data_IF_797694422926
#
_entry.id   IF_797694422926
#
_cell.length_a   1.000
_cell.length_b   1.000
_cell.length_c   1.000
_cell.angle_alpha   90.00
_cell.angle_beta   90.00
_cell.angle_gamma   90.00
#
_symmetry.space_group_name_H-M   'P 1'
#
loop_
_entity.id
_entity.type
_entity.pdbx_description
1 polymer ?
#
# COMPACT_ATOMS: atom_id res chain seq x y z
N UNK A 1 51.06 -0.67 -41.53
CA UNK A 1 50.78 -2.34 -41.31
C UNK A 1 51.03 -2.66 -39.67
N UNK A 2 50.32 -2.70 -38.81
CA UNK A 2 48.61 -3.80 -39.10
C UNK A 2 48.13 -3.41 -37.57
N UNK A 3 47.24 -2.15 -37.49
CA UNK A 3 46.02 -2.17 -36.72
C UNK A 3 45.44 -3.71 -36.04
N UNK A 4 45.64 -3.57 -34.08
CA UNK A 4 45.18 -4.12 -33.67
C UNK A 4 43.43 -3.98 -33.45
N UNK A 5 42.83 -4.70 -33.81
CA UNK A 5 41.39 -3.87 -33.66
C UNK A 5 40.83 -4.76 -32.41
N UNK A 6 39.97 -3.57 -31.64
CA UNK A 6 39.45 -3.99 -30.60
C UNK A 6 38.28 -5.18 -30.68
N UNK A 7 38.23 -6.10 -30.10
CA UNK A 7 37.27 -6.79 -29.63
C UNK A 7 36.21 -6.55 -28.51
N UNK A 8 34.92 -5.74 -29.05
CA UNK A 8 34.26 -5.42 -28.30
C UNK A 8 33.19 -6.42 -28.12
N UNK A 9 33.20 -7.10 -27.22
CA UNK A 9 32.23 -8.30 -26.81
C UNK A 9 31.04 -7.44 -26.39
N UNK A 10 30.00 -7.46 -27.44
CA UNK A 10 28.55 -7.57 -27.54
C UNK A 10 28.11 -8.46 -26.43
N UNK A 11 28.20 -7.87 -25.39
CA UNK A 11 26.29 -8.83 -24.24
C UNK A 11 25.25 -8.73 -24.72
N UNK A 12 24.56 -9.38 -25.78
CA UNK A 12 23.37 -9.62 -25.69
C UNK A 12 22.71 -9.65 -24.51
N UNK A 13 22.20 -9.06 -24.02
CA UNK A 13 20.70 -9.48 -23.16
C UNK A 13 19.98 -9.98 -23.98
N UNK A 14 19.88 -11.23 -23.57
CA UNK A 14 18.99 -11.95 -24.27
C UNK A 14 17.93 -12.33 -22.87
N UNK A 15 17.56 -11.23 -22.75
CA UNK A 15 15.91 -11.26 -21.97
C UNK A 15 14.68 -11.95 -22.99
N UNK A 16 14.81 -13.47 -22.29
CA UNK A 16 14.21 -14.58 -22.16
C UNK A 16 12.92 -14.14 -21.09
N UNK A 17 12.09 -13.26 -21.67
CA UNK A 17 10.67 -13.07 -20.58
C UNK A 17 10.16 -14.27 -20.31
N UNK A 18 10.66 -14.91 -19.34
CA UNK A 18 9.96 -15.88 -18.76
C UNK A 18 8.32 -15.70 -18.90
N UNK A 19 7.39 -16.39 -19.32
CA UNK A 19 5.85 -16.33 -19.78
C UNK A 19 5.75 -16.84 -18.06
N UNK A 20 5.02 -16.05 -17.70
CA UNK A 20 4.76 -16.36 -15.71
C UNK A 20 3.01 -16.34 -15.96
N UNK A 21 2.77 -16.65 -15.39
CA UNK A 21 1.26 -16.39 -15.00
C UNK A 21 1.59 -16.77 -13.43
N UNK A 22 0.64 -15.95 -12.15
CA UNK A 22 0.51 -15.38 -11.15
C UNK A 22 -1.14 -15.32 -10.72
N UNK A 23 -1.18 -15.86 -9.78
CA UNK A 23 -2.34 -16.26 -9.32
C UNK A 23 -2.28 -15.43 -7.88
N UNK A 24 -3.37 -15.41 -6.89
CA UNK A 24 -3.62 -14.98 -5.70
C UNK A 24 -4.90 -15.43 -4.95
N UNK A 25 -4.50 -16.16 -3.90
CA UNK A 25 -5.85 -17.14 -3.10
C UNK A 25 -5.84 -16.30 -2.13
N UNK A 26 -7.26 -16.07 -1.68
CA UNK A 26 -7.60 -15.16 -0.44
C UNK A 26 -8.78 -15.69 0.38
N UNK A 27 -7.94 -15.89 2.10
CA UNK A 27 -8.99 -16.04 2.91
C UNK A 27 -9.28 -14.83 3.84
N UNK A 28 -10.66 -14.62 4.19
CA UNK A 28 -11.21 -13.76 4.85
C UNK A 28 -12.07 -14.85 6.13
N UNK A 29 -12.04 -14.03 7.45
CA UNK A 29 -12.80 -14.82 8.05
C UNK A 29 -13.48 -14.01 8.92
N UNK A 30 -14.96 -13.93 9.25
CA UNK A 30 -16.12 -13.36 10.21
C UNK A 30 -16.27 -14.18 11.00
N UNK A 31 -17.25 -13.60 12.10
CA UNK A 31 -17.53 -14.25 13.26
C UNK A 31 -19.10 -14.07 12.96
N UNK A 32 -19.53 -15.16 13.44
CA UNK A 32 -21.38 -15.60 13.20
C UNK A 32 -22.10 -15.72 13.94
N UNK A 33 -21.59 -13.97 15.15
CA UNK A 33 -22.34 -13.57 16.02
C UNK A 33 -23.94 -13.15 15.87
N UNK A 34 -24.18 -13.29 17.02
CA UNK A 34 -26.21 -12.65 16.98
C UNK A 34 -26.01 -10.91 16.70
N UNK A 35 -25.01 -10.92 17.53
CA UNK A 35 -25.04 -9.29 17.66
C UNK A 35 -23.78 -9.09 17.47
N UNK A 36 -23.46 -7.74 16.75
CA UNK A 36 -22.65 -7.27 16.19
C UNK A 36 -21.70 -6.51 16.99
N UNK A 37 -20.35 -6.58 17.35
CA UNK A 37 -19.59 -5.61 17.95
C UNK A 37 -18.55 -5.11 17.07
N UNK A 38 -17.68 -4.27 17.74
CA UNK A 38 -16.74 -3.21 16.80
C UNK A 38 -15.77 -4.02 15.91
N UNK A 39 -15.60 -5.00 16.17
CA UNK A 39 -14.32 -6.03 15.34
C UNK A 39 -14.83 -6.67 14.48
N UNK A 40 -16.57 -6.77 14.20
CA UNK A 40 -17.12 -7.22 13.10
C UNK A 40 -16.88 -6.16 11.60
N UNK A 41 -16.57 -5.44 12.03
CA UNK A 41 -16.24 -4.57 10.84
C UNK A 41 -14.59 -4.09 10.10
N UNK A 42 -14.14 -4.90 10.66
CA UNK A 42 -12.98 -5.37 10.45
C UNK A 42 -12.38 -6.65 10.06
N UNK A 43 -12.37 -6.46 8.35
CA UNK A 43 -11.73 -8.00 7.68
C UNK A 43 -10.58 -8.00 7.59
N UNK A 44 -9.87 -9.29 8.45
CA UNK A 44 -8.17 -9.66 8.06
C UNK A 44 -8.11 -10.72 6.46
N UNK A 45 -7.33 -9.81 6.05
CA UNK A 45 -7.60 -10.67 4.57
C UNK A 45 -6.25 -10.95 4.50
N UNK A 46 -5.98 -12.34 4.35
CA UNK A 46 -4.54 -12.97 4.31
C UNK A 46 -5.09 -13.77 2.28
N UNK A 47 -3.90 -12.62 1.29
CA UNK A 47 -3.38 -13.40 -0.05
C UNK A 47 -2.84 -14.13 -0.03
N UNK A 48 -2.35 -15.33 -0.40
CA UNK A 48 -1.30 -16.22 -0.65
C UNK A 48 -1.32 -16.17 -2.15
N UNK A 49 0.21 -15.79 -2.14
CA UNK A 49 0.49 -15.75 -3.99
C UNK A 49 1.29 -16.84 -4.62
N UNK A 50 0.92 -17.19 -5.64
CA UNK A 50 1.45 -18.13 -6.22
C UNK A 50 1.47 -17.55 -7.37
N UNK A 51 2.68 -18.67 -8.25
CA UNK A 51 3.45 -18.56 -9.86
C UNK A 51 3.78 -19.61 -10.52
N UNK A 52 2.88 -19.69 -11.75
CA UNK A 52 3.35 -20.97 -12.47
C UNK A 52 4.12 -20.13 -13.71
N UNK A 53 5.08 -21.08 -14.47
CA UNK A 53 5.80 -20.66 -15.25
C UNK A 53 5.99 -21.69 -15.99
N UNK A 54 6.25 -21.74 -17.72
CA UNK A 54 6.52 -23.01 -18.70
C UNK A 54 7.35 -23.88 -17.95
N UNK A 55 8.57 -23.60 -17.32
CA UNK A 55 9.33 -24.38 -16.87
C UNK A 55 8.99 -25.42 -15.53
N UNK A 56 7.80 -24.76 -14.79
CA UNK A 56 7.48 -25.60 -13.77
C UNK A 56 6.37 -26.61 -14.13
N UNK A 57 6.68 -27.41 -13.45
CA UNK A 57 5.51 -28.60 -13.10
C UNK A 57 3.92 -28.02 -12.84
N UNK A 58 4.29 -27.73 -11.53
CA UNK A 58 3.32 -26.90 -10.60
C UNK A 58 3.58 -25.86 -10.09
N UNK A 59 2.33 -25.02 -9.57
CA UNK A 59 2.59 -23.93 -8.91
C UNK A 59 3.32 -23.54 -7.80
N UNK A 60 4.50 -22.79 -7.79
CA UNK A 60 5.48 -22.58 -6.73
C UNK A 60 4.61 -21.22 -5.56
N UNK A 61 4.61 -21.56 -4.38
CA UNK A 61 4.55 -20.43 -3.46
C UNK A 61 5.27 -18.85 -3.57
N UNK A 62 4.56 -18.09 -4.37
CA UNK A 62 5.66 -16.65 -4.49
C UNK A 62 5.68 -15.75 -3.71
N UNK A 63 5.05 -15.63 -2.73
CA UNK A 63 4.69 -14.47 -1.60
C UNK A 63 3.30 -14.77 -0.97
N UNK A 64 2.80 -13.91 -0.39
CA UNK A 64 1.75 -13.20 0.53
C UNK A 64 1.72 -11.82 0.70
N UNK A 65 0.65 -11.34 0.68
CA UNK A 65 0.18 -9.80 1.34
C UNK A 65 -0.88 -10.46 2.06
N UNK A 66 -0.80 -9.58 3.46
CA UNK A 66 -2.01 -9.30 4.31
C UNK A 66 -1.91 -7.71 4.27
N UNK A 67 -3.90 -7.75 4.44
CA UNK A 67 -4.38 -6.44 4.35
C UNK A 67 -5.83 -6.16 5.27
N UNK A 68 -6.05 -5.14 5.76
CA UNK A 68 -7.61 -4.95 6.20
C UNK A 68 -8.38 -4.44 5.88
N UNK A 69 -9.30 -4.86 5.40
CA UNK A 69 -10.62 -3.86 5.16
C UNK A 69 -11.60 -3.29 6.56
N UNK A 70 -12.03 -2.39 5.95
CA UNK A 70 -12.45 -1.49 7.69
C UNK A 70 -13.48 -0.88 6.88
N UNK A 71 -15.08 -1.36 7.32
CA UNK A 71 -15.96 -1.09 6.97
C UNK A 71 -16.88 -0.26 7.90
N UNK A 72 -16.17 1.29 8.26
CA UNK A 72 -16.80 2.51 9.01
C UNK A 72 -17.82 2.84 8.73
N UNK A 73 -18.20 2.82 7.45
CA UNK A 73 -20.00 3.38 6.82
C UNK A 73 -20.75 2.43 7.41
N UNK A 74 -20.74 0.85 7.51
CA UNK A 74 -21.64 -0.24 8.02
C UNK A 74 -21.78 0.14 9.43
N UNK A 75 -20.65 0.18 10.00
CA UNK A 75 -20.13 -0.04 11.58
C UNK A 75 -21.14 1.50 11.97
N UNK A 76 -21.18 2.81 11.82
CA UNK A 76 -21.74 4.07 11.61
C UNK A 76 -23.72 3.65 11.85
N UNK A 77 -23.69 3.18 10.75
CA UNK A 77 -25.56 2.49 9.83
C UNK A 77 -25.67 1.48 11.29
N UNK A 78 -24.95 0.58 11.79
CA UNK A 78 -25.10 -0.10 13.06
C UNK A 78 -25.23 0.62 14.43
N UNK A 79 -24.81 1.76 14.35
CA UNK A 79 -24.81 2.69 15.50
C UNK A 79 -23.56 2.49 16.34
N UNK A 80 -22.36 2.30 15.79
CA UNK A 80 -21.34 2.54 16.60
C UNK A 80 -20.77 3.47 16.31
N UNK A 81 -20.63 4.35 17.76
CA UNK A 81 -19.95 5.14 17.83
C UNK A 81 -18.39 5.55 17.18
N UNK A 82 -18.18 6.78 17.00
CA UNK A 82 -17.12 7.43 16.41
C UNK A 82 -15.40 7.09 17.15
N UNK A 83 -16.12 6.95 18.35
CA UNK A 83 -15.15 7.18 19.42
C UNK A 83 -14.49 5.65 19.78
N UNK A 84 -15.78 4.55 19.57
CA UNK A 84 -15.35 3.03 19.42
C UNK A 84 -15.07 2.60 18.06
N UNK A 85 -14.94 3.38 17.21
CA UNK A 85 -14.31 3.01 16.23
C UNK A 85 -12.91 3.16 16.01
N UNK A 86 -12.24 4.49 17.05
CA UNK A 86 -11.06 4.74 17.27
C UNK A 86 -10.49 3.05 18.13
N UNK A 87 -10.97 3.35 19.33
CA UNK A 87 -10.82 2.59 20.65
C UNK A 87 -10.79 0.97 20.79
N UNK A 88 -11.70 0.68 19.82
CA UNK A 88 -12.04 -1.06 19.65
C UNK A 88 -11.56 -2.19 18.79
N UNK A 89 -10.57 -1.18 18.01
CA UNK A 89 -9.74 -1.62 16.69
C UNK A 89 -8.47 -2.26 17.78
N UNK A 90 -7.78 -3.31 16.43
CA UNK A 90 -6.51 -3.34 16.73
C UNK A 90 -5.18 -2.31 16.53
N UNK A 91 -4.30 -2.14 17.62
CA UNK A 91 -3.24 -0.94 17.24
C UNK A 91 -3.25 -0.51 16.69
N UNK A 92 -3.23 -1.18 15.35
CA UNK A 92 -2.23 -0.63 13.70
C UNK A 92 -3.28 -0.10 13.50
N UNK A 93 -4.75 -0.09 13.49
CA UNK A 93 -5.77 0.33 12.69
C UNK A 93 -6.12 1.77 13.44
N UNK A 94 -5.85 1.60 14.78
CA UNK A 94 -5.97 3.33 15.32
C UNK A 94 -5.73 4.03 14.95
N UNK A 95 -3.93 4.25 14.17
CA UNK A 95 -3.49 5.03 13.82
C UNK A 95 -3.58 5.67 12.64
N UNK A 96 -4.44 5.02 11.50
CA UNK A 96 -5.27 5.32 10.11
C UNK A 96 -6.43 6.40 10.61
N UNK A 97 -6.95 5.81 12.12
CA UNK A 97 -8.42 6.38 12.66
C UNK A 97 -8.03 7.63 12.91
N UNK A 98 -7.07 8.13 13.49
CA UNK A 98 -6.35 9.50 14.10
C UNK A 98 -6.03 10.39 12.95
N UNK A 99 -5.76 9.57 12.39
CA UNK A 99 -4.83 10.20 11.11
C UNK A 99 -5.57 10.81 9.30
N UNK A 100 -7.06 9.99 9.25
CA UNK A 100 -7.56 10.26 8.48
C UNK A 100 -8.65 10.25 8.80
N UNK A 101 -9.20 10.57 9.86
CA UNK A 101 -10.21 11.00 10.19
C UNK A 101 -10.81 11.58 11.06
N UNK A 102 -11.93 13.13 11.09
CA UNK A 102 -12.34 13.39 11.86
C UNK A 102 -12.89 12.51 13.25
N UNK A 103 -12.25 12.72 14.26
CA UNK A 103 -12.81 11.65 15.74
C UNK A 103 -13.92 12.05 15.47
N UNK A 104 -14.21 13.43 15.74
CA UNK A 104 -15.43 14.46 16.04
C UNK A 104 -17.11 13.53 15.53
N UNK A 105 -16.69 13.50 14.47
CA UNK A 105 -17.79 13.31 13.28
C UNK A 105 -17.68 11.97 12.50
N UNK A 106 -16.55 11.62 12.22
CA UNK A 106 -16.61 10.00 11.75
C UNK A 106 -16.04 10.56 10.34
N UNK A 107 -16.29 11.31 9.73
CA UNK A 107 -15.64 11.39 9.10
C UNK A 107 -14.71 11.33 7.93
N UNK A 108 -13.65 11.43 6.84
CA UNK A 108 -12.83 11.59 6.62
C UNK A 108 -12.19 13.26 7.07
N UNK A 109 -10.86 13.19 7.28
CA UNK A 109 -10.60 15.10 7.27
C UNK A 109 -10.50 15.70 5.96
N UNK A 110 -10.93 17.04 6.33
CA UNK A 110 -10.76 17.95 4.98
C UNK A 110 -9.78 17.93 4.15
N UNK A 111 -8.49 17.72 5.00
CA UNK A 111 -7.67 17.11 3.55
C UNK A 111 -7.88 16.50 2.37
N UNK A 112 -8.69 14.97 3.37
CA UNK A 112 -8.39 14.10 2.69
C UNK A 112 -9.83 14.41 1.26
N UNK A 113 -10.37 14.81 2.54
CA UNK A 113 -11.85 15.33 1.61
C UNK A 113 -11.88 16.17 0.35
N UNK A 114 -11.02 17.41 0.08
CA UNK A 114 -10.36 18.23 -0.73
C UNK A 114 -9.48 17.39 -1.73
N UNK A 115 -8.48 16.57 -1.62
CA UNK A 115 -8.24 15.77 -2.42
C UNK A 115 -8.42 15.04 -3.07
N UNK A 116 -9.21 14.07 -2.19
CA UNK A 116 -9.49 12.81 -2.93
C UNK A 116 -10.94 12.41 -3.32
N UNK A 117 -11.44 13.63 -2.55
CA UNK A 117 -13.28 13.24 -2.61
C UNK A 117 -13.49 11.78 -2.48
N UNK A 118 -13.37 11.33 -1.32
CA UNK A 118 -13.96 9.89 -1.34
C UNK A 118 -15.40 9.50 -1.02
N UNK A 119 -15.94 8.43 -1.83
CA UNK A 119 -16.98 8.11 -2.21
C UNK A 119 -17.89 7.96 -1.11
N UNK A 120 -17.00 7.10 -0.08
CA UNK A 120 -17.50 6.33 1.05
C UNK A 120 -16.58 6.59 2.29
N UNK A 121 -16.95 5.76 3.76
CA UNK A 121 -16.01 5.91 4.87
C UNK A 121 -15.67 4.59 4.85
N UNK A 122 -15.31 3.42 4.11
CA UNK A 122 -14.37 2.33 4.25
C UNK A 122 -13.04 2.65 3.80
N UNK A 123 -12.35 1.90 4.38
CA UNK A 123 -11.11 1.95 4.08
C UNK A 123 -10.12 0.69 4.03
N UNK A 124 -9.48 0.37 2.72
CA UNK A 124 -8.44 -0.97 2.66
C UNK A 124 -7.24 -0.34 3.46
N UNK A 125 -6.72 -1.12 4.13
CA UNK A 125 -5.28 -1.06 4.21
C UNK A 125 -4.82 -1.91 4.14
N UNK A 126 -3.45 -2.00 3.37
CA UNK A 126 -2.01 -2.83 2.95
C UNK A 126 -1.35 -2.73 3.81
N UNK A 127 -1.02 -3.93 4.85
CA UNK A 127 -0.25 -4.37 5.76
C UNK A 127 0.92 -4.67 5.69
N UNK A 128 0.82 -5.29 4.85
CA UNK A 128 2.56 -6.17 4.45
C UNK A 128 1.79 -6.67 2.96
N UNK A 129 3.21 -6.96 1.99
CA UNK A 129 3.81 -7.39 0.80
C UNK A 129 4.84 -8.17 0.69
N UNK A 130 4.91 -9.17 0.75
CA UNK A 130 6.27 -10.17 0.67
C UNK A 130 5.92 -10.62 -0.56
N UNK A 131 7.04 -10.73 -1.59
CA UNK A 131 7.37 -11.51 -2.51
C UNK A 131 8.88 -12.27 -2.49
N UNK A 132 8.69 -13.57 -2.68
CA UNK A 132 10.14 -14.14 -2.43
C UNK A 132 10.81 -13.75 -3.86
N UNK A 133 12.17 -13.85 -3.26
CA UNK A 133 13.53 -13.09 -4.42
C UNK A 133 13.17 -13.65 -5.52
N UNK A 134 13.47 -15.18 -5.79
CA UNK A 134 13.15 -15.63 -7.03
C UNK A 134 11.57 -14.78 -8.08
N UNK A 135 11.25 -14.28 -7.52
CA UNK A 135 10.09 -13.64 -7.84
C UNK A 135 9.58 -12.08 -8.07
N UNK A 136 10.78 -11.51 -7.54
CA UNK A 136 10.90 -9.90 -7.45
C UNK A 136 11.69 -9.37 -8.93
N UNK A 137 11.12 -8.32 -9.47
CA UNK A 137 11.25 -7.76 -10.30
C UNK A 137 10.42 -7.76 -11.97
N UNK A 138 9.71 -9.26 -11.57
CA UNK A 138 8.92 -9.57 -12.33
C UNK A 138 7.18 -9.25 -12.32
N UNK A 139 6.63 -8.48 -11.48
CA UNK A 139 5.55 -7.19 -11.45
C UNK A 139 4.24 -8.45 -10.82
N UNK A 140 4.78 -9.29 -10.08
CA UNK A 140 4.11 -10.57 -9.18
C UNK A 140 3.68 -9.70 -8.34
N UNK A 141 4.46 -8.29 -7.22
CA UNK A 141 3.71 -7.83 -6.25
C UNK A 141 2.99 -6.63 -6.41
N UNK A 142 3.06 -5.89 -7.94
CA UNK A 142 2.10 -5.04 -8.11
C UNK A 142 1.19 -5.82 -8.33
N UNK A 143 0.96 -6.54 -9.73
CA UNK A 143 -0.09 -7.22 -9.44
C UNK A 143 -1.01 -8.25 -8.57
N UNK A 144 -0.30 -8.26 -7.49
CA UNK A 144 -1.17 -9.25 -6.46
C UNK A 144 -1.96 -7.61 -5.68
N UNK A 145 -1.09 -6.49 -5.59
CA UNK A 145 -1.63 -5.95 -4.84
C UNK A 145 -3.07 -5.00 -5.54
N UNK A 146 -2.92 -5.08 -7.15
CA UNK A 146 -3.88 -4.14 -8.00
C UNK A 146 -5.13 -5.36 -7.81
N UNK A 147 -4.79 -6.48 -7.81
CA UNK A 147 -6.11 -7.81 -7.63
C UNK A 147 -6.32 -7.75 -6.23
N UNK A 148 -6.04 -7.45 -5.45
CA UNK A 148 -6.66 -6.91 -3.87
C UNK A 148 -7.33 -6.11 -3.82
N UNK A 149 -7.11 -4.82 -4.36
CA UNK A 149 -7.66 -3.47 -4.70
C UNK A 149 -8.77 -3.33 -5.48
N UNK A 150 -9.31 -4.84 -6.54
CA UNK A 150 -9.85 -4.93 -7.42
C UNK A 150 -11.05 -5.61 -6.70
N UNK A 151 -10.32 -6.23 -6.36
CA UNK A 151 -11.45 -7.66 -5.13
C UNK A 151 -12.31 -6.81 -3.61
N UNK A 152 -11.19 -6.00 -3.09
CA UNK A 152 -11.10 -5.60 -1.95
C UNK A 152 -11.61 -3.78 -1.71
N UNK A 153 -11.49 -3.52 -2.10
CA UNK A 153 -11.34 -1.61 -2.80
C UNK A 153 -12.71 -1.66 -3.08
N UNK A 154 -13.45 -1.76 -3.90
CA UNK A 154 -14.69 -1.62 -4.21
C UNK A 154 -15.76 -1.03 -2.91
N UNK A 155 -16.31 -0.24 -2.66
CA UNK A 155 -16.87 0.35 -1.65
C UNK A 155 -16.08 1.52 -0.19
N UNK A 156 -14.35 1.60 -0.67
CA UNK A 156 -13.90 2.04 -0.16
C UNK A 156 -14.04 3.39 -0.53
N UNK A 157 -13.45 4.60 0.36
CA UNK A 157 -13.04 5.72 -0.09
C UNK A 157 -11.66 5.73 -0.63
N UNK A 158 -10.84 5.22 0.20
CA UNK A 158 -9.33 5.06 0.01
C UNK A 158 -8.81 3.91 0.37
N UNK A 159 -7.61 3.33 -0.24
CA UNK A 159 -6.59 2.75 -0.04
C UNK A 159 -5.73 3.07 1.09
N UNK A 160 -4.85 2.89 1.98
CA UNK A 160 -4.07 3.11 2.61
C UNK A 160 -2.81 2.23 2.41
N UNK A 161 -1.77 2.52 2.98
CA UNK A 161 -0.49 1.41 3.15
C UNK A 161 0.41 2.64 4.56
N UNK A 162 1.53 1.81 5.16
CA UNK A 162 2.82 2.49 5.81
C UNK A 162 3.92 1.60 5.09
N UNK A 163 4.75 2.36 3.78
CA UNK A 163 5.76 1.36 3.17
C UNK A 163 6.71 1.80 4.21
N UNK A 164 7.39 0.37 4.84
CA UNK A 164 8.03 -0.13 5.86
C UNK A 164 8.76 -1.21 5.14
N UNK A 165 10.52 -1.05 5.43
CA UNK A 165 10.67 -2.39 5.03
C UNK A 165 10.87 -3.37 6.03
N UNK A 166 10.51 -4.49 4.86
CA UNK A 166 10.23 -5.31 6.44
C UNK A 166 10.91 -6.15 6.96
N UNK A 167 12.53 -5.64 6.31
CA UNK A 167 13.59 -6.04 7.03
C UNK A 167 13.81 -5.03 8.23
N UNK A 168 13.14 -4.55 8.62
CA UNK A 168 13.66 -3.42 9.79
C UNK A 168 12.49 -3.56 10.53
N UNK A 169 10.96 -3.91 10.33
CA UNK A 169 9.73 -4.33 11.09
C UNK A 169 10.57 -4.88 12.40
N UNK A 170 10.27 -4.69 13.28
CA UNK A 170 10.42 -5.25 14.69
C UNK A 170 10.48 -6.94 15.03
N UNK A 171 9.01 -7.58 14.04
CA UNK A 171 8.79 -9.00 13.81
C UNK A 171 9.75 -9.54 12.88
N UNK A 172 10.31 -9.00 12.23
CA UNK A 172 10.87 -9.63 10.99
C UNK A 172 12.70 -9.54 11.59
N UNK A 173 12.77 -8.49 12.03
CA UNK A 173 14.57 -7.90 12.84
C UNK A 173 14.92 -9.37 13.60
N UNK A 174 13.89 -9.12 14.70
CA UNK A 174 14.21 -10.27 15.39
C UNK A 174 14.06 -12.17 14.81
N UNK A 175 13.71 -11.98 14.10
CA UNK A 175 13.51 -13.08 12.89
C UNK A 175 14.25 -13.52 12.02
N UNK A 176 15.54 -14.02 12.09
CA UNK A 176 16.78 -14.45 11.44
C UNK A 176 16.78 -15.04 10.27
N UNK A 177 15.83 -16.40 10.53
CA UNK A 177 15.68 -17.17 9.41
C UNK A 177 14.41 -16.67 8.61
N UNK A 178 13.15 -15.54 8.62
CA UNK A 178 12.77 -14.37 7.66
C UNK A 178 13.84 -13.31 7.11
N UNK A 179 14.69 -12.90 7.58
CA UNK A 179 15.64 -12.31 7.05
C UNK A 179 16.20 -13.10 6.00
N UNK A 180 16.73 -14.44 6.54
CA UNK A 180 17.60 -14.94 5.06
C UNK A 180 16.66 -15.28 4.20
N UNK A 181 15.34 -15.69 4.57
CA UNK A 181 14.32 -15.89 3.38
C UNK A 181 14.05 -14.99 2.63
N UNK A 182 14.10 -13.58 2.94
CA UNK A 182 13.86 -12.72 1.97
C UNK A 182 14.94 -11.93 1.35
N UNK A 183 16.11 -12.53 1.66
CA UNK A 183 17.48 -12.23 0.66
C UNK A 183 17.58 -10.43 1.29
N UNK A 184 16.98 -10.15 2.45
CA UNK A 184 17.12 -8.44 2.48
C UNK A 184 17.95 -8.37 1.67
N UNK A 185 18.07 -7.09 1.06
CA UNK A 185 19.36 -6.19 0.26
C UNK A 185 19.95 -5.52 1.56
N UNK A 186 21.13 -5.65 1.10
CA UNK A 186 22.45 -4.96 2.05
C UNK A 186 22.32 -2.78 1.94
N UNK A 187 20.71 -2.55 1.79
CA UNK A 187 20.76 -1.50 1.79
C UNK A 187 21.37 -0.59 2.95
N UNK A 188 21.43 0.56 3.11
CA UNK A 188 20.75 1.27 4.40
C UNK A 188 19.25 1.56 5.00
N UNK A 189 18.92 1.86 6.21
CA UNK A 189 17.64 2.15 6.23
C UNK A 189 16.49 2.90 5.33
N UNK A 190 17.35 4.25 5.34
CA UNK A 190 16.65 5.46 4.17
C UNK A 190 16.97 5.31 3.36
N UNK A 191 17.76 4.51 2.53
CA UNK A 191 17.55 3.85 1.29
C UNK A 191 16.71 3.06 1.19
N UNK A 192 16.42 2.19 1.92
CA UNK A 192 15.34 1.32 1.54
C UNK A 192 13.76 1.58 2.11
N UNK A 193 14.30 2.63 2.63
CA UNK A 193 12.57 3.40 2.67
C UNK A 193 11.92 4.36 1.27
N UNK A 194 13.31 4.50 1.07
CA UNK A 194 12.91 5.44 -0.31
C UNK A 194 12.49 5.05 -1.31
N UNK A 195 13.64 3.59 -1.94
CA UNK A 195 12.61 2.75 -2.80
C UNK A 195 11.23 2.30 -2.76
N UNK A 196 11.09 1.95 -1.24
CA UNK A 196 10.05 1.40 -0.79
C UNK A 196 8.83 2.57 -1.24
N UNK A 197 8.75 3.74 -0.79
CA UNK A 197 8.13 5.01 -1.14
C UNK A 197 7.86 5.55 -2.35
N UNK A 198 8.99 5.31 -3.29
CA UNK A 198 9.09 4.91 -4.54
C UNK A 198 8.22 4.16 -5.51
N UNK A 199 8.23 2.98 -5.07
CA UNK A 199 7.92 1.88 -5.28
C UNK A 199 5.92 2.24 -5.21
N UNK A 200 5.70 2.39 -4.24
CA UNK A 200 4.37 2.58 -3.66
C UNK A 200 3.92 3.69 -4.57
N UNK A 201 4.68 4.93 -5.02
CA UNK A 201 4.09 5.78 -5.99
C UNK A 201 3.69 5.53 -6.84
N UNK A 202 4.91 4.52 -7.57
CA UNK A 202 4.84 3.82 -9.00
C UNK A 202 3.30 3.01 -9.14
N UNK A 203 2.38 2.74 -7.62
CA UNK A 203 1.27 2.31 -7.85
C UNK A 203 -0.10 3.03 -7.92
N UNK A 204 0.63 4.41 -7.63
CA UNK A 204 -0.85 5.51 -6.91
C UNK A 204 -0.75 5.82 -5.62
N UNK A 205 0.03 5.06 -5.23
CA UNK A 205 0.24 5.99 -3.44
C UNK A 205 0.67 6.92 -3.46
N UNK A 206 0.30 7.97 -2.70
CA UNK A 206 0.83 9.06 -2.58
C UNK A 206 0.72 9.47 -0.91
N UNK A 207 2.26 10.12 -0.12
CA UNK A 207 2.11 10.43 1.03
C UNK A 207 1.04 11.03 1.42
N UNK A 208 0.92 11.48 2.36
CA UNK A 208 -0.11 12.17 3.44
C UNK A 208 0.78 13.12 4.23
N UNK A 209 0.88 14.41 4.22
CA UNK A 209 1.59 15.04 5.27
C UNK A 209 3.44 13.91 5.69
N UNK A 210 3.43 14.37 6.89
CA UNK A 210 4.81 13.83 7.52
C UNK A 210 4.27 12.35 8.19
N UNK A 211 2.91 12.05 8.07
CA UNK A 211 2.69 10.93 8.61
C UNK A 211 3.32 8.99 8.38
N UNK A 212 3.64 9.63 7.22
CA UNK A 212 4.26 8.31 6.72
C UNK A 212 2.99 7.47 6.39
N UNK A 213 2.05 7.44 6.01
CA UNK A 213 0.91 6.35 5.73
C UNK A 213 0.92 7.44 3.99
N UNK A 214 0.99 6.77 3.02
CA UNK A 214 0.41 6.46 2.17
C UNK A 214 -0.98 6.05 1.30
N UNK A 215 -2.03 6.79 0.49
CA UNK A 215 -3.01 6.93 0.36
C UNK A 215 -3.02 6.89 -1.34
N UNK A 216 -4.24 5.77 -1.72
CA UNK A 216 -4.91 5.93 -2.83
C UNK A 216 -6.09 6.30 -2.83
N UNK A 217 -6.56 7.26 -3.90
CA UNK A 217 -7.85 7.19 -4.05
C UNK A 217 -8.89 6.65 -4.91
N UNK A 218 -10.04 6.09 -4.30
CA UNK A 218 -10.30 5.09 -5.27
C UNK A 218 -11.44 5.56 -6.18
N UNK A 219 -11.95 7.06 -6.10
CA UNK A 219 -12.49 7.79 -7.25
C UNK A 219 -11.12 8.08 -8.25
N UNK A 220 -10.42 7.92 -7.86
CA UNK A 220 -9.49 8.58 -9.03
C UNK A 220 -8.84 7.36 -9.72
N UNK A 221 -8.80 6.29 -8.61
CA UNK A 221 -8.25 4.92 -9.95
C UNK A 221 -9.11 4.69 -10.79
N UNK A 222 -10.36 4.58 -11.30
CA UNK A 222 -11.16 4.41 -12.29
C UNK A 222 -10.78 6.07 -13.21
N UNK A 223 -10.05 6.67 -12.90
CA UNK A 223 -10.18 8.14 -14.10
C UNK A 223 -8.42 7.87 -14.80
N UNK A 224 -8.15 7.87 -16.15
CA UNK A 224 -6.90 7.41 -16.29
C UNK A 224 -6.22 9.10 -16.08
N UNK A 225 -6.56 9.47 -14.55
CA UNK A 225 -5.86 11.05 -14.26
C UNK A 225 -4.51 10.53 -13.72
N UNK A 226 -3.56 11.30 -14.06
CA UNK A 226 -2.48 11.47 -12.59
C UNK A 226 -2.82 12.54 -12.48
N UNK A 227 -2.53 12.70 -11.03
CA UNK A 227 -2.74 13.76 -9.75
C UNK A 227 -2.84 14.68 -10.00
N UNK A 228 -3.70 16.04 -10.38
CA UNK A 228 -3.28 17.21 -10.09
C UNK A 228 -2.65 17.31 -9.06
N UNK A 229 -1.55 18.00 -8.91
CA UNK A 229 -0.96 18.53 -7.89
C UNK A 229 -1.63 19.64 -7.30
N UNK A 230 -2.13 19.91 -6.43
CA UNK A 230 -2.52 21.55 -5.93
C UNK A 230 -1.19 21.41 -5.16
N UNK A 231 -0.25 22.62 -5.83
CA UNK A 231 0.47 23.34 -5.18
C UNK A 231 0.07 24.04 -4.02
N UNK A 232 -0.07 23.78 -2.80
CA UNK A 232 -0.35 24.58 -1.72
C UNK A 232 0.80 24.24 -0.47
N UNK A 233 2.29 24.61 -0.33
CA UNK A 233 2.60 24.50 0.82
C UNK A 233 3.66 26.13 0.08
N UNK A 234 3.21 26.89 0.44
CA UNK A 234 4.39 28.29 0.92
C UNK A 234 5.02 28.02 1.82
N UNK A 235 6.51 28.52 1.01
CA UNK A 235 7.67 29.12 2.02
C UNK A 235 6.90 30.04 2.73
N UNK A 236 6.80 30.10 3.91
CA UNK A 236 6.38 31.06 5.23
C UNK A 236 7.76 31.92 5.50
N UNK A 237 8.31 32.36 4.49
CA UNK A 237 9.85 33.05 5.13
C UNK A 237 9.80 34.16 3.74
N UNK A 238 9.64 35.42 3.98
CA UNK A 238 10.15 36.40 3.32
C UNK A 238 9.23 37.33 3.17
N UNK A 239 9.97 38.91 3.76
CA UNK A 239 8.97 40.01 2.86
C UNK A 239 7.42 41.04 3.57
N UNK A 240 7.78 40.95 4.66
CA UNK A 240 7.14 42.57 4.92
C UNK A 240 7.61 43.45 3.75
N UNK A 241 6.79 43.88 3.32
CA UNK A 241 6.57 45.42 3.24
C UNK A 241 5.73 46.12 2.21
N UNK A 242 5.00 46.71 2.04
CA UNK A 242 4.30 47.63 0.61
C UNK A 242 2.62 47.18 -0.05
N UNK A 243 2.12 47.81 1.10
CA UNK A 243 0.54 48.71 0.89
C UNK A 243 0.30 48.93 -0.67
N UNK A 244 -0.91 48.68 -0.46
CA UNK A 244 -2.34 49.87 -0.46
C UNK A 244 -3.74 48.76 -1.55
N UNK A 245 -4.38 48.84 -1.25
CA UNK A 245 -5.83 49.53 -1.56
C UNK A 245 -6.12 49.92 -3.18
N UNK A 246 -6.78 48.49 -3.36
CA UNK A 246 -8.08 48.79 -3.84
C UNK A 246 -9.05 47.49 -3.85
#
# INVERSE_FOLDING_TARGET
MKTEKEAAVSWKTDETKTNIVASVEFTVRASLREEYVDADFVHSILGRVFVKSEDLRDEEDAGYLRASLVQFGEAMDHGVSTERLGDGIEGSIAEYWELLFDLETGYWTEEIQDEYEPSGCDLLIIDCVEIRPRWRGLGVGPAAVDRTIDIFGPGCGLVACKPWPLQFTPAFAHDQKALKRLKAPGLGRDEAVHKLRAYWSRLGFWPLGETGIHVLGMAQRGSNGSRKKSETLAGAASDLVGRRVC
#
